data_IF_039645050566
#
_entry.id   IF_039645050566
#
_cell.length_a   1.000
_cell.length_b   1.000
_cell.length_c   1.000
_cell.angle_alpha   90.00
_cell.angle_beta   90.00
_cell.angle_gamma   90.00
#
_symmetry.space_group_name_H-M   'P 1'
#
loop_
_entity.id
_entity.type
_entity.pdbx_description
1 polymer ?
#
# COMPACT_ATOMS: atom_id res chain seq x y z
N UNK A 1 14.10 -5.54 -11.76
CA UNK A 1 13.66 -5.09 -10.42
C UNK A 1 14.51 -4.74 -9.52
N UNK A 2 15.11 -4.11 -9.22
CA UNK A 2 16.17 -3.79 -7.92
C UNK A 2 15.78 -4.14 -6.35
N UNK A 3 16.76 -4.94 -6.26
CA UNK A 3 16.61 -5.62 -4.71
C UNK A 3 16.17 -4.64 -3.82
N UNK A 4 15.61 -4.65 -2.70
CA UNK A 4 14.77 -3.39 -1.53
C UNK A 4 16.53 -3.36 -0.58
N UNK A 5 16.56 -1.89 -0.13
CA UNK A 5 17.82 -1.38 -0.18
C UNK A 5 17.74 -2.45 1.62
N UNK A 6 16.66 -2.48 2.05
CA UNK A 6 16.93 -3.25 3.56
C UNK A 6 15.92 -4.73 3.49
N UNK A 7 16.25 -5.63 3.83
CA UNK A 7 15.77 -6.25 3.58
C UNK A 7 13.77 -6.21 4.51
N UNK A 8 12.97 -6.80 3.61
CA UNK A 8 11.59 -7.10 4.37
C UNK A 8 11.31 -7.87 5.08
N UNK A 9 12.18 -8.94 5.35
CA UNK A 9 11.94 -10.00 6.91
C UNK A 9 12.28 -9.90 7.38
N UNK A 10 13.89 -8.27 8.07
CA UNK A 10 14.34 -7.77 9.05
C UNK A 10 13.11 -7.15 9.44
N UNK A 11 12.51 -6.23 8.73
CA UNK A 11 11.24 -5.24 8.92
C UNK A 11 10.24 -5.94 9.74
N UNK A 12 9.87 -7.25 9.26
CA UNK A 12 8.56 -8.03 9.44
C UNK A 12 8.52 -8.02 10.67
N UNK A 13 10.18 -8.77 11.34
CA UNK A 13 9.76 -9.62 12.53
C UNK A 13 9.56 -8.93 13.68
N UNK A 14 9.92 -7.42 14.27
CA UNK A 14 8.96 -6.61 15.13
C UNK A 14 7.80 -6.41 15.00
N UNK A 15 7.17 -6.63 13.53
CA UNK A 15 5.55 -6.61 13.12
C UNK A 15 5.09 -7.74 12.68
N UNK A 16 5.60 -8.64 13.38
CA UNK A 16 4.68 -10.10 13.24
C UNK A 16 5.05 -10.54 14.75
N UNK A 17 5.27 -9.50 15.83
CA UNK A 17 5.24 -9.84 17.10
C UNK A 17 3.99 -8.96 17.50
N UNK A 18 3.88 -7.90 16.93
CA UNK A 18 2.88 -6.73 17.23
C UNK A 18 1.47 -7.60 16.68
N UNK A 19 1.74 -7.90 15.50
CA UNK A 19 0.32 -8.89 15.01
C UNK A 19 0.18 -10.40 15.93
N UNK A 20 0.83 -10.95 16.53
CA UNK A 20 0.60 -12.02 17.26
C UNK A 20 0.25 -12.22 18.63
N UNK A 21 0.71 -10.35 19.28
CA UNK A 21 -0.61 -10.03 20.50
C UNK A 21 -1.77 -9.52 20.01
N UNK A 22 -2.18 -8.52 18.35
CA UNK A 22 -3.29 -8.11 18.54
C UNK A 22 -4.33 -9.62 18.18
N UNK A 23 -3.15 -10.31 17.56
CA UNK A 23 -4.32 -12.38 17.16
C UNK A 23 -4.68 -12.67 18.80
N UNK A 24 -3.46 -12.87 19.47
CA UNK A 24 -3.65 -13.04 21.01
C UNK A 24 -5.36 -12.91 21.77
N UNK A 25 -4.98 -11.24 21.33
CA UNK A 25 -6.10 -10.20 22.34
C UNK A 25 -7.71 -10.80 21.65
N UNK A 26 -7.91 -10.38 20.33
CA UNK A 26 -8.75 -10.97 19.59
C UNK A 26 -9.35 -12.20 20.16
N UNK A 27 -8.71 -13.39 20.12
CA UNK A 27 -8.77 -14.67 20.31
C UNK A 27 -9.26 -14.66 21.93
N UNK A 28 -8.93 -14.08 22.82
CA UNK A 28 -8.80 -14.09 24.29
C UNK A 28 -10.10 -13.46 24.77
N UNK A 29 -11.16 -12.53 23.16
CA UNK A 29 -11.89 -11.73 23.60
C UNK A 29 -13.01 -12.30 22.84
N UNK A 30 -12.99 -13.70 21.77
CA UNK A 30 -13.98 -13.85 21.27
C UNK A 30 -14.25 -13.19 19.77
N UNK A 31 -12.90 -12.14 19.65
CA UNK A 31 -13.64 -11.60 18.18
C UNK A 31 -12.98 -11.56 17.62
N UNK A 32 -13.42 -11.50 16.09
CA UNK A 32 -12.83 -12.22 14.67
C UNK A 32 -11.26 -11.50 14.61
N UNK A 33 -10.83 -12.91 13.98
CA UNK A 33 -9.45 -12.83 13.73
C UNK A 33 -8.67 -13.05 12.34
N UNK A 34 -9.44 -13.17 11.48
CA UNK A 34 -9.23 -13.36 9.70
C UNK A 34 -8.64 -12.14 9.12
N UNK A 35 -8.82 -10.74 9.55
CA UNK A 35 -8.10 -9.65 9.19
C UNK A 35 -6.50 -9.82 9.77
N UNK A 36 -6.52 -10.06 10.66
CA UNK A 36 -4.86 -10.42 11.83
C UNK A 36 -3.98 -11.13 11.03
N UNK A 37 -5.05 -12.70 10.85
CA UNK A 37 -4.44 -13.72 9.99
C UNK A 37 -3.57 -13.31 8.77
N UNK A 38 -5.07 -12.36 7.87
CA UNK A 38 -4.26 -12.37 6.67
C UNK A 38 -3.35 -11.65 6.49
N UNK A 39 -3.04 -10.23 7.53
CA UNK A 39 -1.89 -9.56 8.28
C UNK A 39 -0.60 -10.18 8.47
N UNK A 40 -1.09 -11.55 9.40
CA UNK A 40 0.36 -12.24 9.50
C UNK A 40 1.02 -12.93 8.27
N UNK A 41 0.22 -13.07 7.58
CA UNK A 41 0.55 -14.12 6.56
C UNK A 41 1.35 -13.27 5.28
N UNK A 42 0.53 -12.39 5.30
CA UNK A 42 1.85 -11.04 4.65
C UNK A 42 3.18 -10.33 5.15
N UNK A 43 2.84 -10.52 6.48
CA UNK A 43 4.30 -10.16 7.18
C UNK A 43 5.45 -11.49 7.13
N UNK A 44 4.45 -12.64 7.20
CA UNK A 44 5.18 -13.88 7.21
C UNK A 44 5.77 -14.32 5.59
N UNK A 45 5.13 -13.96 4.72
CA UNK A 45 5.84 -14.75 3.50
C UNK A 45 7.41 -13.84 2.91
N UNK A 46 7.58 -12.67 4.04
CA UNK A 46 8.69 -12.43 3.40
C UNK A 46 10.13 -12.33 4.23
N UNK A 47 9.72 -13.12 5.30
CA UNK A 47 10.86 -13.58 6.46
C UNK A 47 11.48 -15.03 5.67
N UNK A 48 12.92 -15.29 6.09
CA UNK A 48 13.25 -16.30 6.26
C UNK A 48 13.04 -17.65 6.75
N UNK A 49 12.67 -19.04 6.16
CA UNK A 49 12.31 -20.33 6.27
C UNK A 49 12.01 -20.36 7.83
N UNK A 50 13.04 -20.09 8.67
CA UNK A 50 13.52 -20.63 9.53
C UNK A 50 12.35 -19.60 10.79
N UNK A 51 12.40 -18.63 10.11
CA UNK A 51 12.00 -17.45 11.23
C UNK A 51 10.22 -17.25 10.37
N UNK A 52 9.72 -18.06 9.70
CA UNK A 52 8.37 -18.64 9.54
C UNK A 52 8.14 -19.67 10.46
N UNK A 53 9.37 -20.55 10.43
CA UNK A 53 8.24 -21.64 11.40
C UNK A 53 8.40 -21.31 13.05
N UNK A 54 9.57 -20.28 13.51
CA UNK A 54 9.03 -19.54 14.92
C UNK A 54 7.88 -19.17 15.24
N UNK A 55 7.51 -17.99 13.90
CA UNK A 55 6.19 -17.62 13.73
C UNK A 55 5.11 -18.27 13.80
N UNK A 56 5.03 -19.22 12.92
CA UNK A 56 3.82 -20.51 12.84
C UNK A 56 3.56 -21.18 14.30
N UNK A 57 4.80 -21.63 14.90
CA UNK A 57 4.71 -22.35 15.84
C UNK A 57 4.18 -21.63 17.34
N UNK A 58 4.49 -20.01 17.25
CA UNK A 58 4.11 -19.27 18.51
C UNK A 58 2.41 -19.02 17.97
N UNK A 59 2.16 -18.87 16.60
CA UNK A 59 0.88 -18.78 16.47
C UNK A 59 -0.15 -19.87 16.81
N UNK A 60 0.85 -20.83 16.85
CA UNK A 60 -0.25 -22.73 17.46
C UNK A 60 -0.30 -22.46 18.51
N UNK A 61 0.85 -22.16 19.29
CA UNK A 61 0.60 -21.95 20.64
C UNK A 61 -0.12 -20.66 21.16
N UNK A 62 -0.37 -19.87 21.24
CA UNK A 62 -1.32 -19.11 21.19
C UNK A 62 -2.67 -19.60 20.81
N UNK A 63 -2.67 -20.08 19.82
CA UNK A 63 -4.19 -20.58 19.63
C UNK A 63 -4.52 -21.59 20.93
N UNK A 64 -3.69 -22.50 20.82
CA UNK A 64 -3.65 -23.83 22.22
C UNK A 64 -4.16 -22.66 23.25
N UNK A 65 -3.66 -21.83 23.44
CA UNK A 65 -3.40 -21.23 25.34
C UNK A 65 -3.19 -20.00 24.82
N UNK A 66 -4.70 -18.66 25.25
CA UNK A 66 -4.60 -17.41 24.64
C UNK A 66 -4.50 -16.45 25.99
N UNK A 67 -4.27 -17.30 26.80
CA UNK A 67 -4.61 -16.45 28.24
C UNK A 67 -2.90 -16.19 28.66
N UNK A 68 -2.21 -17.16 28.05
CA UNK A 68 -0.74 -17.03 28.97
C UNK A 68 -0.26 -15.98 28.39
N UNK A 69 0.70 -15.29 29.45
CA UNK A 69 1.52 -14.12 28.73
C UNK A 69 2.92 -14.48 28.02
N UNK A 70 2.83 -13.87 26.74
CA UNK A 70 4.73 -14.39 25.76
C UNK A 70 5.26 -13.01 25.94
N UNK A 71 6.47 -12.96 25.95
CA UNK A 71 7.52 -12.29 25.55
C UNK A 71 7.39 -12.45 23.96
N UNK A 72 7.87 -11.27 23.72
CA UNK A 72 8.09 -10.89 22.04
C UNK A 72 9.22 -12.10 21.48
N UNK A 73 9.01 -12.15 20.20
CA UNK A 73 9.90 -13.75 19.69
C UNK A 73 11.44 -12.79 19.35
N UNK A 74 11.41 -11.35 18.78
CA UNK A 74 12.43 -10.52 18.77
C UNK A 74 12.61 -9.35 19.43
N UNK A 75 12.66 -9.51 20.87
CA UNK A 75 12.99 -8.34 21.33
C UNK A 75 14.00 -7.23 21.29
N UNK A 76 15.17 -7.40 20.69
CA UNK A 76 15.85 -6.65 19.93
C UNK A 76 15.96 -5.77 18.94
N UNK A 77 14.52 -6.21 17.99
CA UNK A 77 14.75 -5.31 16.88
C UNK A 77 13.80 -4.22 16.97
N UNK A 78 14.24 -3.80 16.17
CA UNK A 78 13.45 -2.03 16.33
C UNK A 78 12.03 -1.89 15.59
N UNK A 79 11.03 -1.04 16.48
CA UNK A 79 10.28 -0.58 15.79
C UNK A 79 10.04 0.30 14.43
N UNK A 80 10.57 0.50 14.09
CA UNK A 80 10.33 1.35 13.15
C UNK A 80 9.63 2.35 12.96
N UNK A 81 8.21 2.02 13.49
CA UNK A 81 6.68 3.11 13.13
C UNK A 81 7.14 3.69 14.73
N UNK A 82 7.26 3.30 15.25
CA UNK A 82 7.59 3.86 16.49
C UNK A 82 9.00 4.58 16.95
N UNK A 83 9.96 3.79 16.45
CA UNK A 83 11.27 4.85 16.21
C UNK A 83 10.70 6.15 15.61
N UNK A 84 10.40 6.09 14.04
CA UNK A 84 9.90 7.37 13.29
C UNK A 84 9.18 8.37 14.19
N UNK A 85 8.01 8.04 15.27
CA UNK A 85 7.32 8.58 15.89
C UNK A 85 7.75 9.19 17.03
N UNK A 86 8.85 8.55 17.52
CA UNK A 86 9.44 9.16 18.38
C UNK A 86 10.43 9.71 18.00
N UNK A 87 11.42 9.96 17.28
CA UNK A 87 12.32 10.59 16.27
C UNK A 87 11.51 12.25 16.07
N UNK A 88 10.26 12.00 15.71
CA UNK A 88 9.25 13.42 15.15
C UNK A 88 8.90 14.36 16.14
N UNK A 89 8.36 12.99 17.44
CA UNK A 89 8.30 13.46 18.74
C UNK A 89 9.36 14.55 19.58
N UNK A 90 10.32 13.89 19.27
CA UNK A 90 11.94 14.65 19.75
C UNK A 90 12.07 16.09 19.14
N UNK A 91 11.95 16.03 17.86
CA UNK A 91 12.15 17.13 16.94
C UNK A 91 10.97 18.09 17.51
N UNK A 92 10.01 18.12 17.75
CA UNK A 92 9.27 18.98 18.24
C UNK A 92 9.03 19.43 19.76
N UNK A 93 9.85 18.58 20.40
CA UNK A 93 9.88 19.07 21.97
C UNK A 93 11.42 19.75 22.42
N UNK A 94 11.98 19.19 21.56
CA UNK A 94 13.39 19.36 22.25
C UNK A 94 13.94 21.26 22.27
N UNK A 95 13.56 21.54 20.74
CA UNK A 95 13.78 23.15 20.67
C UNK A 95 13.15 23.78 21.40
N UNK A 96 11.86 23.49 22.02
CA UNK A 96 10.79 23.75 23.09
C UNK A 96 11.50 23.90 24.21
N UNK A 97 12.27 23.19 24.72
CA UNK A 97 12.73 22.68 25.97
C UNK A 97 13.91 23.44 26.28
N UNK A 98 15.08 23.30 25.28
CA UNK A 98 15.92 24.01 25.26
C UNK A 98 15.70 25.39 25.67
N UNK A 99 14.87 26.05 24.68
CA UNK A 99 14.59 27.26 24.70
C UNK A 99 14.13 28.20 25.96
N UNK A 100 13.35 27.33 26.58
CA UNK A 100 12.58 27.33 28.13
C UNK A 100 13.59 27.33 28.81
N UNK A 101 14.64 26.44 29.19
CA UNK A 101 15.82 26.44 29.68
C UNK A 101 16.92 27.50 30.13
N UNK A 102 17.15 28.19 28.48
CA UNK A 102 17.76 29.35 28.17
C UNK A 102 17.16 31.17 28.60
N UNK A 103 16.46 30.53 28.70
CA UNK A 103 14.83 31.78 29.44
C UNK A 103 15.06 31.49 30.97
N UNK A 104 15.29 30.79 31.84
CA UNK A 104 15.16 30.31 33.43
C UNK A 104 16.39 29.22 33.70
N UNK A 105 17.73 30.01 33.38
CA UNK A 105 18.88 28.85 34.09
C UNK A 105 18.82 28.76 35.54
N UNK A 106 18.24 29.10 35.93
CA UNK A 106 18.19 29.18 37.85
C UNK A 106 17.03 28.54 38.23
N UNK A 107 15.91 28.20 37.62
CA UNK A 107 14.70 26.90 37.73
C UNK A 107 14.42 27.70 38.77
N UNK A 108 14.10 29.03 38.93
CA UNK A 108 12.98 29.89 39.59
C UNK A 108 11.62 29.85 39.22
N UNK A 109 11.37 29.47 37.86
CA UNK A 109 9.71 29.99 37.41
C UNK A 109 9.13 28.92 38.02
N UNK A 110 7.57 29.54 38.62
CA UNK A 110 6.92 29.18 39.31
C UNK A 110 6.06 27.24 38.55
N UNK A 111 6.47 27.60 36.83
CA UNK A 111 6.09 26.59 36.07
C UNK A 111 7.33 25.48 36.28
N UNK A 112 8.17 25.58 36.81
CA UNK A 112 9.45 24.31 37.29
C UNK A 112 9.01 22.60 36.95
N UNK A 113 7.66 22.55 37.88
CA UNK A 113 7.64 21.07 37.47
C UNK A 113 6.92 20.82 35.99
N UNK A 114 6.43 21.66 35.23
CA UNK A 114 6.28 21.36 33.68
C UNK A 114 7.54 20.93 32.93
N UNK A 115 7.98 22.02 32.84
CA UNK A 115 9.62 22.05 32.53
C UNK A 115 10.39 20.49 32.59
N UNK A 116 10.36 20.37 33.57
CA UNK A 116 11.29 19.53 34.15
C UNK A 116 10.23 17.80 33.76
N UNK A 117 9.04 17.72 33.90
CA UNK A 117 8.55 16.74 33.07
C UNK A 117 8.71 16.77 31.44
N UNK A 118 8.74 17.82 31.38
CA UNK A 118 9.09 17.67 29.43
C UNK A 118 10.69 17.52 28.78
N UNK A 119 11.32 17.76 29.92
CA UNK A 119 12.37 17.61 30.20
C UNK A 119 13.14 16.09 29.59
N UNK A 120 12.85 15.69 30.96
CA UNK A 120 12.67 14.35 31.19
C UNK A 120 12.03 13.55 29.90
N UNK A 121 10.79 13.55 30.10
CA UNK A 121 10.41 12.96 28.69
C UNK A 121 11.40 13.31 27.40
N UNK A 122 11.99 14.60 26.94
CA UNK A 122 13.19 14.90 25.67
C UNK A 122 14.06 14.01 25.99
N UNK A 123 14.46 13.69 26.99
CA UNK A 123 15.86 12.74 27.24
C UNK A 123 15.43 11.06 27.48
N UNK A 124 14.34 11.00 27.53
CA UNK A 124 13.79 9.45 27.87
C UNK A 124 13.88 9.09 26.51
N UNK A 125 13.27 9.79 25.22
CA UNK A 125 13.05 9.81 24.14
C UNK A 125 14.59 10.39 22.96
N UNK A 126 15.22 10.87 23.81
CA UNK A 126 16.66 10.49 23.00
C UNK A 126 17.47 9.83 23.73
N UNK A 127 17.06 8.83 24.37
CA UNK A 127 18.03 7.86 25.34
C UNK A 127 17.14 6.48 24.36
N UNK A 128 16.06 6.35 24.12
CA UNK A 128 15.55 5.53 23.03
C UNK A 128 15.77 5.36 21.65
N UNK A 129 16.36 6.88 20.93
CA UNK A 129 16.70 6.48 20.05
C UNK A 129 17.92 6.41 19.39
N UNK A 130 18.70 6.91 20.55
CA UNK A 130 20.30 6.63 21.16
C UNK A 130 20.51 4.63 21.06
N UNK A 131 19.80 4.47 21.79
CA UNK A 131 19.76 2.79 22.06
C UNK A 131 19.33 1.90 20.16
N UNK A 132 18.27 2.56 20.08
CA UNK A 132 18.08 1.78 18.45
C UNK A 132 19.01 2.11 17.60
N UNK A 133 20.09 3.55 17.72
CA UNK A 133 20.93 3.44 16.69
C UNK A 133 22.26 2.72 17.22
N UNK A 134 22.81 2.48 18.51
CA UNK A 134 23.55 1.25 18.81
C UNK A 134 23.70 0.01 18.79
N UNK A 135 22.50 0.22 19.66
CA UNK A 135 22.52 -1.73 19.80
C UNK A 135 21.01 -1.99 18.73
N UNK A 136 20.23 -1.51 18.20
CA UNK A 136 18.81 -1.45 17.68
C UNK A 136 18.97 -2.89 16.56
N UNK A 137 18.51 -3.77 16.62
CA UNK A 137 18.73 -5.18 15.19
C UNK A 137 17.72 -4.55 14.07
N UNK A 138 17.60 -5.12 12.89
CA UNK A 138 16.86 -4.67 12.11
C UNK A 138 16.75 -3.41 11.47
N UNK A 139 17.81 -2.34 12.03
CA UNK A 139 18.19 -1.34 11.03
C UNK A 139 19.32 -1.12 10.34
N UNK A 140 19.46 -0.53 9.27
CA UNK A 140 20.25 -1.02 8.05
C UNK A 140 22.00 0.27 8.77
N UNK A 141 22.78 -0.20 8.28
CA UNK A 141 24.29 0.89 8.61
C UNK A 141 23.57 2.38 7.91
N UNK A 142 22.76 2.84 6.89
CA UNK A 142 22.70 4.15 6.49
C UNK A 142 21.48 4.46 7.14
N UNK A 143 20.50 3.70 7.65
CA UNK A 143 19.01 4.37 8.62
C UNK A 143 20.07 4.74 9.71
N UNK A 144 20.99 4.07 10.49
CA UNK A 144 21.71 4.62 11.40
C UNK A 144 22.45 6.12 11.31
N UNK A 145 22.95 6.13 10.15
CA UNK A 145 23.72 7.18 9.90
C UNK A 145 22.96 8.29 9.60
N UNK A 146 21.45 7.98 9.27
CA UNK A 146 20.39 8.92 8.67
C UNK A 146 19.99 9.71 10.17
N UNK A 147 19.91 8.94 11.14
CA UNK A 147 19.21 9.11 12.36
C UNK A 147 20.10 9.72 13.05
N UNK A 148 21.67 9.18 13.06
CA UNK A 148 22.24 10.37 13.32
C UNK A 148 22.94 11.94 12.84
N UNK A 149 22.22 11.80 11.66
CA UNK A 149 22.25 13.00 10.74
C UNK A 149 21.28 13.83 11.28
N UNK A 150 19.71 13.13 11.52
CA UNK A 150 18.70 14.22 12.19
C UNK A 150 18.53 14.25 13.31
N UNK A 151 19.42 13.33 14.21
CA UNK A 151 19.34 13.79 15.37
C UNK A 151 20.26 15.56 15.97
N UNK A 152 21.32 15.33 15.04
CA UNK A 152 22.08 16.23 15.20
C UNK A 152 21.14 17.44 14.21
N UNK A 153 20.90 17.59 13.25
CA UNK A 153 20.09 18.78 12.64
C UNK A 153 18.87 19.07 13.92
N UNK A 154 18.57 18.11 14.66
CA UNK A 154 17.50 18.62 15.62
C UNK A 154 17.88 19.49 16.78
N UNK A 155 19.11 19.33 17.27
CA UNK A 155 19.94 19.68 18.25
C UNK A 155 20.35 20.65 17.66
N UNK A 156 20.64 21.38 16.60
CA UNK A 156 20.39 22.52 16.19
C UNK A 156 19.44 23.42 16.04
N UNK A 157 18.66 22.94 16.16
CA UNK A 157 16.98 23.30 16.22
C UNK A 157 16.12 23.20 15.00
N UNK A 158 16.33 21.85 14.45
CA UNK A 158 15.52 22.27 13.09
C UNK A 158 14.64 21.01 13.83
N UNK A 159 13.34 21.49 13.29
CA UNK A 159 12.02 20.73 13.91
C UNK A 159 11.22 19.94 12.77
N UNK A 160 11.74 20.36 11.63
CA UNK A 160 11.58 19.58 10.18
C UNK A 160 12.35 18.10 10.08
N UNK A 161 11.63 16.80 10.62
CA UNK A 161 12.23 15.39 9.96
C UNK A 161 11.68 15.14 8.40
N UNK A 162 12.43 14.39 7.58
CA UNK A 162 12.46 14.41 6.74
C UNK A 162 11.54 13.23 6.92
N UNK A 163 10.65 12.39 5.85
CA UNK A 163 9.63 11.85 5.52
C UNK A 163 9.83 10.37 5.59
N UNK A 164 11.28 10.37 4.69
CA UNK A 164 11.92 8.83 4.04
C UNK A 164 12.64 8.97 5.39
N UNK A 165 12.53 9.05 6.33
CA UNK A 165 13.59 8.86 7.45
C UNK A 165 14.08 7.39 7.45
N UNK A 166 13.59 6.62 7.22
CA UNK A 166 14.42 5.07 7.11
C UNK A 166 14.37 4.39 5.46
N UNK A 167 14.62 3.66 5.60
CA UNK A 167 15.24 2.98 4.05
C UNK A 167 14.26 2.27 3.59
N UNK A 168 13.28 1.91 3.93
CA UNK A 168 12.68 0.71 4.04
C UNK A 168 11.28 1.05 2.72
N UNK A 169 10.75 -0.10 1.81
CA UNK A 169 10.12 0.06 0.88
C UNK A 169 8.27 0.41 1.43
N UNK A 170 7.96 -0.55 2.50
CA UNK A 170 6.71 -0.47 3.03
C UNK A 170 6.69 1.54 3.47
N UNK A 171 7.58 2.16 4.21
CA UNK A 171 7.16 3.26 4.99
C UNK A 171 7.41 4.47 3.67
N UNK A 172 8.53 3.90 2.61
CA UNK A 172 8.61 4.64 0.98
C UNK A 172 7.17 4.10 0.49
N UNK A 173 6.41 3.14 0.41
CA UNK A 173 5.14 2.93 -0.26
C UNK A 173 4.41 3.97 0.10
N UNK A 174 4.09 3.76 1.54
CA UNK A 174 3.11 4.58 2.30
C UNK A 174 3.17 6.37 2.34
N UNK A 175 4.30 6.73 2.51
CA UNK A 175 4.59 7.81 1.97
C UNK A 175 4.33 8.35 0.72
N UNK A 176 4.43 7.81 0.09
CA UNK A 176 4.57 8.03 -1.80
C UNK A 176 2.70 8.15 -1.99
N UNK A 177 2.02 6.76 -1.39
CA UNK A 177 0.70 6.97 -1.59
C UNK A 177 -0.24 7.78 -1.06
N UNK A 178 0.45 8.24 0.49
CA UNK A 178 -0.38 9.79 0.78
C UNK A 178 0.07 11.06 -0.34
N UNK A 179 1.09 11.16 -0.87
CA UNK A 179 1.60 12.15 -1.55
C UNK A 179 0.68 12.35 -2.61
N UNK A 180 0.42 11.00 -3.01
CA UNK A 180 -0.61 10.31 -4.62
C UNK A 180 -1.73 10.97 -4.18
N UNK A 181 -2.54 10.54 -2.88
CA UNK A 181 -4.23 10.75 -2.42
C UNK A 181 -3.90 12.53 -2.01
N UNK A 182 -2.85 13.26 -1.68
CA UNK A 182 -2.66 14.61 -1.57
C UNK A 182 -2.69 15.61 -2.36
N UNK A 183 -2.21 14.83 -3.63
CA UNK A 183 -1.74 15.46 -4.95
C UNK A 183 -3.57 15.48 -5.31
N UNK A 184 -3.74 13.82 -5.97
CA UNK A 184 -5.59 14.03 -6.53
C UNK A 184 -6.11 14.74 -5.81
N UNK A 185 -6.43 14.87 -4.22
CA UNK A 185 -7.43 15.80 -3.71
C UNK A 185 -7.40 17.48 -4.10
N UNK A 186 -5.74 17.71 -4.07
CA UNK A 186 -5.72 18.97 -4.62
C UNK A 186 -5.81 19.41 -5.95
N UNK A 187 -5.76 18.25 -6.90
CA UNK A 187 -6.09 18.47 -8.73
C UNK A 187 -7.77 18.58 -8.42
N UNK A 188 -8.72 17.49 -8.06
CA UNK A 188 -9.51 17.74 -8.04
C UNK A 188 -10.47 18.78 -7.42
N UNK A 189 -9.71 19.58 -6.73
CA UNK A 189 -10.73 20.84 -5.61
C UNK A 189 -9.63 21.73 -6.72
N UNK A 190 -9.28 21.94 -7.66
CA UNK A 190 -9.33 23.18 -8.64
C UNK A 190 -10.05 22.57 -10.01
N UNK A 191 -10.14 21.73 -10.18
CA UNK A 191 -11.28 20.91 -11.04
C UNK A 191 -12.62 21.53 -10.57
N UNK A 192 -12.91 21.66 -9.22
CA UNK A 192 -14.30 22.11 -8.63
C UNK A 192 -14.24 23.68 -8.92
N UNK A 193 -13.24 24.14 -8.91
CA UNK A 193 -13.10 25.94 -8.33
C UNK A 193 -13.27 26.14 -10.05
N UNK A 194 -12.70 25.65 -11.35
CA UNK A 194 -12.68 25.96 -12.66
C UNK A 194 -14.26 25.88 -13.15
N UNK A 195 -14.71 24.62 -12.82
CA UNK A 195 -16.61 24.31 -12.75
C UNK A 195 -17.02 25.36 -12.00
N UNK A 196 -17.10 25.59 -10.96
CA UNK A 196 -17.74 26.85 -10.48
C UNK A 196 -17.71 28.41 -10.76
N UNK A 197 -16.60 28.21 -11.26
CA UNK A 197 -15.80 29.62 -12.19
C UNK A 197 -17.04 29.39 -13.46
N UNK A 198 -16.80 28.88 -13.97
CA UNK A 198 -17.81 28.26 -15.71
C UNK A 198 -19.55 28.66 -15.17
N UNK A 199 -19.33 27.90 -14.25
CA UNK A 199 -21.17 28.15 -13.61
C UNK A 199 -21.31 29.46 -12.90
N UNK A 200 -20.27 30.45 -12.52
CA UNK A 200 -20.74 31.80 -11.92
C UNK A 200 -20.53 32.43 -13.29
N UNK A 201 -20.79 32.26 -14.51
CA UNK A 201 -20.96 33.50 -15.09
C UNK A 201 -21.52 33.96 -15.24
N UNK A 202 -22.18 35.34 -15.95
CA UNK A 202 -23.34 36.00 -15.86
C UNK A 202 -24.39 35.49 -16.86
N UNK A 203 -24.22 33.88 -17.56
CA UNK A 203 -25.22 33.50 -18.27
C UNK A 203 -25.98 32.30 -17.27
N UNK A 204 -25.24 31.84 -16.52
CA UNK A 204 -26.16 31.16 -15.37
C UNK A 204 -26.78 31.97 -14.04
N UNK A 205 -27.94 31.27 -13.69
CA UNK A 205 -28.81 31.75 -12.78
C UNK A 205 -27.85 31.98 -11.69
N UNK A 206 -28.41 33.31 -10.44
CA UNK A 206 -27.95 33.30 -9.24
C UNK A 206 -28.02 31.97 -8.57
N UNK A 207 -27.08 31.80 -7.72
CA UNK A 207 -26.84 30.88 -6.69
C UNK A 207 -26.84 29.34 -7.42
N UNK A 208 -26.45 29.54 -8.54
CA UNK A 208 -26.63 28.06 -9.29
C UNK A 208 -25.12 27.23 -8.87
N UNK A 209 -23.95 27.77 -8.60
CA UNK A 209 -23.25 27.12 -8.29
C UNK A 209 -23.52 26.43 -6.43
N UNK A 210 -24.43 26.96 -5.46
CA UNK A 210 -25.11 26.20 -4.33
C UNK A 210 -26.11 25.58 -4.31
N UNK A 211 -26.94 25.60 -5.69
CA UNK A 211 -27.97 24.40 -5.87
C UNK A 211 -27.43 23.25 -6.38
N UNK A 212 -26.07 23.12 -7.00
CA UNK A 212 -25.22 21.74 -7.58
C UNK A 212 -24.49 21.45 -6.75
N UNK A 213 -23.72 21.91 -5.72
CA UNK A 213 -22.53 21.97 -4.76
C UNK A 213 -22.21 20.55 -4.02
N UNK A 214 -23.40 19.75 -4.17
CA UNK A 214 -23.67 18.75 -3.61
C UNK A 214 -23.57 17.47 -4.84
N UNK A 215 -23.89 17.56 -6.07
CA UNK A 215 -23.56 16.55 -6.72
C UNK A 215 -21.87 17.12 -6.96
N UNK A 216 -21.61 17.93 -7.52
CA UNK A 216 -20.34 18.66 -7.96
C UNK A 216 -19.34 18.45 -6.76
N UNK A 217 -19.74 17.79 -5.47
CA UNK A 217 -18.52 17.51 -4.03
C UNK A 217 -18.41 16.00 -4.62
N UNK A 218 -19.73 14.91 -5.25
CA UNK A 218 -19.81 13.87 -5.69
C UNK A 218 -18.61 13.34 -6.79
N UNK A 219 -18.69 13.97 -7.60
CA UNK A 219 -18.03 14.65 -9.23
C UNK A 219 -16.19 14.36 -8.13
N UNK A 220 -15.99 15.65 -7.49
CA UNK A 220 -14.60 15.58 -7.37
C UNK A 220 -14.56 14.77 -6.09
N UNK A 221 -15.24 13.95 -5.44
CA UNK A 221 -15.06 12.86 -4.68
C UNK A 221 -14.17 11.38 -5.56
N UNK A 222 -14.95 11.38 -6.97
CA UNK A 222 -15.07 10.23 -7.46
C UNK A 222 -13.52 10.70 -8.44
N UNK A 223 -13.52 11.64 -8.57
CA UNK A 223 -12.06 12.65 -9.45
C UNK A 223 -11.12 12.02 -8.70
N UNK A 224 -10.92 12.27 -7.51
CA UNK A 224 -10.19 12.28 -6.08
C UNK A 224 -9.55 10.38 -6.34
N UNK A 225 -10.60 9.84 -6.43
CA UNK A 225 -10.90 8.17 -6.22
C UNK A 225 -9.37 8.06 -7.52
N UNK A 226 -10.19 8.43 -8.64
CA UNK A 226 -9.58 8.17 -10.07
C UNK A 226 -8.42 8.49 -10.33
N UNK A 227 -7.98 9.89 -9.62
CA UNK A 227 -6.92 10.40 -10.07
C UNK A 227 -5.40 9.68 -9.24
N UNK A 228 -5.90 9.21 -7.63
CA UNK A 228 -5.10 8.57 -6.89
C UNK A 228 -4.98 7.15 -7.54
N UNK A 229 -5.82 6.76 -8.29
CA UNK A 229 -5.34 5.40 -8.73
C UNK A 229 -6.28 4.11 -7.58
N UNK A 230 -7.03 4.90 -7.76
CA UNK A 230 -8.31 3.90 -6.34
C UNK A 230 -9.38 3.10 -6.70
N UNK A 231 -9.61 3.73 -8.02
CA UNK A 231 -10.81 3.28 -8.60
C UNK A 231 -10.39 3.02 -10.40
N UNK A 232 -10.64 2.24 -10.92
CA UNK A 232 -10.76 2.13 -12.74
C UNK A 232 -11.94 3.53 -13.38
N UNK A 233 -11.37 3.60 -14.07
CA UNK A 233 -12.46 4.58 -15.59
C UNK A 233 -14.00 4.29 -15.46
N UNK A 234 -13.99 2.60 -15.37
CA UNK A 234 -15.64 1.99 -15.41
C UNK A 234 -16.10 2.04 -14.28
N UNK A 235 -15.26 1.88 -12.61
CA UNK A 235 -15.68 2.32 -11.54
C UNK A 235 -16.01 3.69 -11.72
N UNK A 236 -15.54 4.21 -11.80
CA UNK A 236 -16.04 5.75 -11.68
C UNK A 236 -16.93 5.97 -12.82
N UNK A 237 -17.22 5.26 -14.11
CA UNK A 237 -18.30 6.03 -14.82
C UNK A 237 -19.33 4.89 -13.82
N UNK A 238 -19.36 3.95 -13.01
CA UNK A 238 -20.53 3.36 -12.43
C UNK A 238 -21.14 4.31 -11.49
N UNK A 239 -20.48 4.99 -11.41
CA UNK A 239 -20.94 6.17 -9.73
C UNK A 239 -21.51 7.05 -10.41
N UNK A 240 -21.88 7.44 -11.35
CA UNK A 240 -23.11 8.51 -12.21
C UNK A 240 -23.05 9.77 -11.95
N UNK A 241 -21.99 9.91 -11.28
CA UNK A 241 -21.60 11.22 -10.50
C UNK A 241 -21.81 12.67 -11.63
N UNK A 242 -21.46 12.48 -12.53
CA UNK A 242 -21.80 13.48 -13.87
C UNK A 242 -22.97 13.47 -14.45
N UNK A 243 -23.36 12.45 -14.65
CA UNK A 243 -24.99 11.98 -14.78
C UNK A 243 -25.85 12.99 -13.52
N UNK A 244 -25.62 13.01 -12.33
CA UNK A 244 -26.47 13.39 -11.14
C UNK A 244 -26.20 14.96 -11.72
N UNK A 245 -24.94 15.74 -11.67
CA UNK A 245 -24.22 16.94 -11.83
C UNK A 245 -25.20 17.29 -13.29
N UNK A 246 -25.44 16.70 -14.35
CA UNK A 246 -25.94 17.19 -15.30
C UNK A 246 -27.35 17.51 -15.36
N UNK A 247 -28.29 16.73 -13.86
CA UNK A 247 -29.12 16.47 -14.02
C UNK A 247 -29.58 18.11 -13.14
N UNK A 248 -28.67 18.11 -12.08
CA UNK A 248 -28.98 19.05 -10.82
C UNK A 248 -28.84 20.63 -11.59
N UNK A 249 -27.99 20.59 -12.68
CA UNK A 249 -27.79 21.68 -13.77
C UNK A 249 -29.01 22.11 -14.06
N UNK A 250 -29.49 21.03 -14.98
CA UNK A 250 -30.66 21.46 -15.99
C UNK A 250 -31.57 22.10 -14.84
N UNK A 251 -32.25 21.19 -13.60
CA UNK A 251 -32.82 21.33 -12.69
C UNK A 251 -33.25 23.01 -12.17
N UNK A 252 -31.10 23.21 -12.59
CA UNK A 252 -31.31 25.07 -11.57
C UNK A 252 -31.15 25.44 -13.09
N UNK A 253 -31.91 25.40 -13.98
CA UNK A 253 -32.17 26.52 -15.38
C UNK A 253 -30.69 26.83 -15.71
N UNK A 254 -29.64 25.65 -15.84
CA UNK A 254 -28.47 26.17 -16.61
C UNK A 254 -28.63 26.23 -17.63
N UNK A 255 -28.11 27.52 -18.61
CA UNK A 255 -28.07 27.42 -20.11
C UNK A 255 -27.36 25.87 -20.59
N UNK A 256 -28.00 25.73 -21.94
CA UNK A 256 -27.05 24.83 -22.76
C UNK A 256 -25.61 24.54 -22.94
N UNK A 257 -25.34 26.24 -23.20
CA UNK A 257 -23.89 26.22 -24.01
C UNK A 257 -22.86 26.70 -22.44
N UNK A 258 -23.60 26.93 -21.41
CA UNK A 258 -22.42 26.58 -20.39
C UNK A 258 -22.37 25.18 -19.50
N UNK A 259 -23.90 24.51 -19.64
CA UNK A 259 -23.44 23.12 -19.32
C UNK A 259 -23.00 21.95 -20.75
N UNK A 260 -22.66 22.44 -21.44
CA UNK A 260 -21.47 22.28 -22.56
C UNK A 260 -20.47 22.27 -22.53
N UNK A 261 -20.33 23.54 -21.81
CA UNK A 261 -18.51 24.05 -21.63
C UNK A 261 -18.02 23.12 -20.33
N UNK A 262 -18.78 22.78 -18.92
CA UNK A 262 -18.88 21.99 -17.91
C UNK A 262 -18.55 20.81 -18.42
N UNK A 263 -19.58 20.36 -19.45
CA UNK A 263 -19.84 18.65 -19.77
C UNK A 263 -17.64 18.66 -20.62
N UNK A 264 -17.62 19.35 -21.22
CA UNK A 264 -16.77 19.72 -21.99
C UNK A 264 -15.03 19.24 -20.86
N UNK A 265 -15.42 19.99 -20.12
CA UNK A 265 -14.48 20.56 -19.20
C UNK A 265 -13.96 19.23 -18.32
N UNK A 266 -15.48 18.69 -17.84
CA UNK A 266 -15.39 17.14 -17.01
C UNK A 266 -14.74 16.39 -18.29
N UNK A 267 -15.09 15.92 -19.33
CA UNK A 267 -14.55 15.01 -20.38
C UNK A 267 -12.93 14.68 -20.44
N UNK A 268 -12.29 16.22 -20.85
CA UNK A 268 -10.67 16.48 -20.43
C UNK A 268 -10.17 15.76 -19.24
N UNK A 269 -10.18 16.93 -17.96
CA UNK A 269 -9.79 16.20 -16.81
C UNK A 269 -10.12 14.93 -16.46
N UNK A 270 -11.69 14.22 -16.77
CA UNK A 270 -11.49 13.01 -16.23
C UNK A 270 -10.41 12.15 -17.08
N UNK A 271 -9.90 12.29 -18.51
CA UNK A 271 -8.75 11.78 -19.01
C UNK A 271 -7.59 12.15 -18.49
N UNK A 272 -7.56 13.13 -17.72
CA UNK A 272 -6.31 13.85 -17.20
C UNK A 272 -6.03 12.75 -15.43
N UNK A 273 -7.38 12.66 -15.06
CA UNK A 273 -7.35 11.89 -13.42
C UNK A 273 -7.16 10.17 -13.96
N UNK A 274 -7.94 9.91 -14.91
CA UNK A 274 -7.50 8.30 -15.32
C UNK A 274 -5.38 7.93 -15.38
N UNK A 275 -5.13 9.16 -16.41
CA UNK A 275 -3.87 8.89 -16.47
C UNK A 275 -2.85 9.22 -15.66
N UNK A 276 -3.20 10.07 -14.62
CA UNK A 276 -2.36 10.49 -13.16
C UNK A 276 -2.71 8.97 -12.12
N UNK A 277 -3.77 8.42 -12.55
CA UNK A 277 -4.60 7.58 -11.74
C UNK A 277 -3.65 6.17 -12.27
N UNK A 278 -3.29 5.90 -13.43
CA UNK A 278 -2.18 4.70 -13.98
C UNK A 278 -0.99 5.23 -13.45
N UNK A 279 -0.81 6.11 -13.39
CA UNK A 279 0.72 6.08 -13.21
C UNK A 279 1.07 5.66 -11.71
N UNK A 280 0.02 5.91 -10.65
CA UNK A 280 0.00 6.07 -9.22
C UNK A 280 -0.16 4.70 -9.11
N UNK A 281 -1.05 3.64 -9.52
CA UNK A 281 -0.67 2.54 -9.45
C UNK A 281 0.36 1.61 -10.15
N UNK A 282 1.08 1.85 -11.27
CA UNK A 282 2.18 1.57 -11.60
C UNK A 282 3.46 1.93 -10.62
N UNK A 283 3.33 2.94 -9.81
CA UNK A 283 3.95 2.95 -8.77
C UNK A 283 4.05 2.01 -7.52
N UNK A 284 2.79 2.07 -6.90
CA UNK A 284 2.49 0.97 -6.08
C UNK A 284 2.65 -0.64 -6.80
N UNK A 285 2.44 -1.02 -7.83
CA UNK A 285 2.64 -2.51 -8.22
C UNK A 285 4.23 -2.21 -8.40
N UNK A 286 4.93 -0.99 -8.49
CA UNK A 286 6.46 -1.04 -8.47
C UNK A 286 6.88 -1.32 -7.23
N UNK A 287 6.39 -1.00 -5.88
CA UNK A 287 6.80 -1.35 -4.24
C UNK A 287 6.07 -2.63 -4.28
N UNK A 288 4.98 -2.85 -4.76
CA UNK A 288 4.68 -4.45 -4.41
C UNK A 288 4.97 -5.49 -4.94
N UNK A 289 5.73 -5.24 -5.95
CA UNK A 289 6.72 -6.08 -6.98
C UNK A 289 7.83 -6.52 -6.47
N UNK A 290 8.52 -5.58 -5.93
CA UNK A 290 10.05 -5.65 -4.69
C UNK A 290 9.79 -6.45 -3.75
N UNK A 291 8.55 -6.11 -3.09
CA UNK A 291 7.95 -7.54 -1.92
C UNK A 291 7.55 -8.58 -2.33
N UNK A 292 6.98 -8.78 -3.44
CA UNK A 292 6.46 -9.98 -3.97
C UNK A 292 7.79 -10.73 -4.44
N UNK A 293 8.94 -10.13 -4.98
CA UNK A 293 10.29 -10.75 -5.53
C UNK A 293 10.45 -11.62 -4.43
N UNK A 294 10.41 -10.50 -3.64
CA UNK A 294 11.64 -11.22 -1.63
C UNK A 294 10.99 -11.92 -1.59
N UNK A 295 9.22 -12.26 -1.25
CA UNK A 295 8.30 -13.14 -1.05
C UNK A 295 8.22 -14.53 -2.04
N UNK A 296 8.52 -14.61 -3.35
CA UNK A 296 8.48 -15.59 -4.34
C UNK A 296 10.28 -16.47 -4.24
N UNK A 297 11.39 -15.43 -4.14
CA UNK A 297 12.55 -16.00 -3.67
C UNK A 297 12.90 -16.43 -2.12
N UNK A 298 12.06 -16.08 -1.35
CA UNK A 298 12.13 -17.16 0.15
C UNK A 298 10.90 -18.16 0.08
N UNK A 299 10.36 -17.72 -0.79
CA UNK A 299 9.07 -18.69 -1.05
C UNK A 299 8.71 -19.52 -2.16
N UNK A 300 9.90 -19.42 -3.17
CA UNK A 300 9.76 -20.25 -4.40
C UNK A 300 8.16 -21.27 -4.57
N UNK A 301 7.41 -21.18 -4.68
CA UNK A 301 5.99 -22.17 -4.87
C UNK A 301 6.29 -22.94 -5.46
N UNK A 302 5.45 -24.56 -5.46
CA UNK A 302 5.83 -25.42 -6.06
C UNK A 302 6.32 -25.25 -7.67
N UNK A 303 7.37 -25.62 -7.79
CA UNK A 303 8.27 -25.91 -9.26
C UNK A 303 7.20 -26.40 -10.12
N UNK A 304 6.56 -25.33 -11.32
CA UNK A 304 6.26 -25.17 -12.33
C UNK A 304 5.97 -26.77 -12.88
N UNK A 305 4.87 -27.09 -13.55
CA UNK A 305 4.74 -28.68 -13.15
C UNK A 305 5.38 -28.81 -14.45
N UNK A 306 6.05 -28.52 -15.80
CA UNK A 306 6.55 -28.66 -16.82
C UNK A 306 8.36 -28.31 -16.42
N UNK A 307 8.57 -27.94 -15.63
CA UNK A 307 10.23 -27.62 -14.91
C UNK A 307 11.10 -29.04 -14.76
N UNK A 308 12.29 -29.27 -14.69
CA UNK A 308 12.93 -29.74 -14.64
C UNK A 308 12.87 -30.61 -12.70
N UNK A 309 12.93 -29.27 -12.47
CA UNK A 309 13.38 -29.00 -10.77
C UNK A 309 12.13 -29.61 -10.04
N UNK A 310 10.83 -30.05 -10.64
CA UNK A 310 9.68 -31.01 -10.23
C UNK A 310 10.18 -32.18 -10.25
N UNK A 311 10.66 -32.72 -11.74
CA UNK A 311 10.64 -33.74 -11.78
C UNK A 311 11.93 -34.68 -10.92
N UNK A 312 13.09 -33.59 -10.43
CA UNK A 312 14.24 -34.09 -9.80
C UNK A 312 13.44 -33.64 -7.97
N UNK A 313 13.01 -33.03 -7.87
CA UNK A 313 11.47 -33.29 -6.66
C UNK A 313 11.05 -34.55 -6.60
N UNK A 314 9.85 -34.38 -7.37
CA UNK A 314 9.41 -35.62 -7.40
C UNK A 314 10.45 -37.33 -7.33
N UNK A 315 11.24 -36.93 -8.02
CA UNK A 315 12.40 -38.24 -8.13
C UNK A 315 12.74 -38.65 -6.54
N UNK A 316 13.32 -37.63 -6.24
CA UNK A 316 14.01 -37.75 -4.49
C UNK A 316 13.00 -37.90 -3.46
N UNK A 317 11.70 -37.46 -3.92
CA UNK A 317 10.38 -38.01 -2.64
C UNK A 317 10.33 -39.31 -2.97
N UNK A 318 10.35 -40.10 -4.39
CA UNK A 318 10.02 -41.48 -4.40
C UNK A 318 11.48 -42.27 -4.03
N UNK A 319 12.50 -41.58 -4.27
CA UNK A 319 13.56 -42.24 -3.52
C UNK A 319 13.38 -42.33 -2.38
N UNK A 320 13.14 -41.57 -1.29
CA UNK A 320 12.61 -41.13 0.26
C UNK A 320 11.47 -41.91 0.71
N UNK A 321 10.35 -42.19 -0.61
CA UNK A 321 9.27 -43.38 -0.28
C UNK A 321 9.63 -45.17 -0.54
N UNK A 322 10.98 -45.44 -1.09
CA UNK A 322 11.70 -46.50 -0.83
C UNK A 322 11.27 -47.26 -2.00
N UNK A 323 10.72 -46.55 -3.40
CA UNK A 323 10.82 -47.32 -4.45
C UNK A 323 11.76 -47.42 -5.49
N UNK A 324 11.97 -49.05 -5.74
CA UNK A 324 12.91 -49.35 -6.73
C UNK A 324 13.22 -48.59 -7.88
N UNK A 325 14.45 -48.55 -8.58
CA UNK A 325 14.85 -47.75 -9.34
C UNK A 325 13.87 -47.67 -10.76
N UNK A 326 13.69 -48.62 -11.45
CA UNK A 326 12.61 -49.26 -12.20
C UNK A 326 11.11 -48.21 -11.89
N UNK A 327 10.72 -48.48 -10.71
CA UNK A 327 9.52 -48.14 -10.47
C UNK A 327 9.75 -46.50 -10.11
N UNK A 328 10.60 -46.14 -10.09
CA UNK A 328 10.86 -44.66 -10.08
C UNK A 328 11.03 -44.06 -11.58
N UNK A 329 11.48 -44.78 -12.28
CA UNK A 329 11.52 -44.33 -14.05
C UNK A 329 10.30 -44.24 -14.75
N UNK A 330 9.68 -45.37 -14.09
CA UNK A 330 8.29 -45.69 -15.06
C UNK A 330 7.37 -44.17 -14.42
N UNK A 331 7.62 -44.14 -12.55
CA UNK A 331 6.51 -42.74 -12.27
C UNK A 331 6.89 -41.64 -12.88
N UNK A 332 8.61 -41.59 -12.96
CA UNK A 332 8.88 -39.98 -13.51
C UNK A 332 8.55 -39.93 -14.97
N UNK A 333 8.72 -41.45 -16.09
CA UNK A 333 8.34 -40.79 -17.50
C UNK A 333 6.83 -40.59 -17.62
N UNK A 334 5.98 -41.24 -16.52
CA UNK A 334 4.53 -41.25 -16.57
C UNK A 334 3.90 -39.91 -16.40
N UNK A 335 4.82 -39.05 -15.34
CA UNK A 335 4.55 -37.37 -14.97
C UNK A 335 5.27 -36.84 -16.31
N UNK A 336 6.44 -37.17 -16.89
CA UNK A 336 6.68 -36.27 -17.96
C UNK A 336 5.99 -36.45 -19.27
N UNK A 337 5.02 -37.04 -19.31
CA UNK A 337 4.27 -37.26 -20.85
C UNK A 337 2.65 -36.93 -20.63
N UNK A 338 2.61 -36.69 -19.01
CA UNK A 338 1.19 -35.55 -19.54
C UNK A 338 1.09 -34.14 -19.61
N UNK A 339 0.01 -33.80 -20.68
CA UNK A 339 -0.57 -32.47 -20.83
C UNK A 339 -0.78 -31.92 -19.35
N UNK A 340 -0.90 -30.81 -19.09
CA UNK A 340 -1.62 -30.26 -17.72
C UNK A 340 -2.50 -30.88 -17.21
N UNK A 341 -2.43 -31.32 -15.46
CA UNK A 341 -3.65 -31.87 -15.21
C UNK A 341 -4.51 -30.91 -15.15
N UNK A 342 -6.14 -30.97 -15.10
CA UNK A 342 -7.47 -30.24 -14.93
C UNK A 342 -7.01 -29.21 -14.31
N UNK A 343 -6.32 -29.53 -13.06
CA UNK A 343 -5.98 -28.56 -11.61
C UNK A 343 -4.85 -28.17 -11.86
N UNK A 344 -4.42 -27.93 -12.85
CA UNK A 344 -3.47 -27.18 -12.95
C UNK A 344 -4.27 -26.18 -14.04
N UNK A 345 -4.88 -26.00 -14.74
CA UNK A 345 -5.48 -25.16 -15.48
C UNK A 345 -6.44 -23.97 -15.01
N UNK A 346 -6.40 -24.37 -13.81
CA UNK A 346 -7.33 -23.26 -12.61
C UNK A 346 -6.43 -22.96 -11.74
N UNK A 347 -4.92 -23.19 -11.47
CA UNK A 347 -3.92 -22.23 -10.86
C UNK A 347 -4.17 -20.99 -11.69
N UNK A 348 -4.56 -19.93 -10.50
CA UNK A 348 -4.39 -18.40 -11.17
C UNK A 348 -3.03 -18.04 -11.92
N UNK A 349 -2.44 -17.42 -12.93
CA UNK A 349 -1.56 -17.70 -13.45
C UNK A 349 -0.69 -16.99 -12.50
N UNK A 350 0.89 -17.00 -13.44
CA UNK A 350 2.01 -16.55 -12.31
C UNK A 350 2.46 -14.99 -11.98
N UNK A 351 2.83 -14.26 -11.07
CA UNK A 351 2.40 -12.95 -11.43
C UNK A 351 2.67 -12.09 -12.43
N UNK A 352 3.86 -12.89 -13.31
CA UNK A 352 4.03 -12.05 -14.77
C UNK A 352 3.13 -12.30 -15.80
N UNK A 353 1.65 -13.04 -15.73
CA UNK A 353 0.69 -12.96 -16.51
C UNK A 353 -0.10 -12.49 -15.63
N UNK A 354 -0.23 -11.45 -16.18
CA UNK A 354 -1.37 -10.27 -16.06
C UNK A 354 -2.82 -11.06 -16.10
N UNK A 355 -3.51 -11.19 -15.25
CA UNK A 355 -5.13 -11.40 -15.22
C UNK A 355 -5.88 -10.80 -16.05
N UNK A 356 -6.56 -11.75 -17.17
CA UNK A 356 -7.53 -11.49 -17.81
C UNK A 356 -8.57 -11.08 -17.24
N UNK A 357 -8.30 -9.42 -17.66
CA UNK A 357 -9.21 -8.19 -17.14
C UNK A 357 -10.76 -8.36 -18.12
N UNK A 358 -10.93 -9.23 -18.68
CA UNK A 358 -11.80 -9.59 -19.66
C UNK A 358 -12.74 -10.24 -18.89
N UNK A 359 -14.54 -10.15 -18.55
CA UNK A 359 -15.19 -10.99 -18.25
C UNK A 359 -15.15 -12.19 -19.20
N UNK A 360 -15.85 -13.67 -19.28
CA UNK A 360 -16.23 -14.70 -19.54
C UNK A 360 -17.22 -14.06 -21.02
N UNK A 361 -16.87 -13.66 -22.10
CA UNK A 361 -17.98 -13.61 -23.35
C UNK A 361 -17.59 -11.99 -23.78
N UNK A 362 -16.52 -11.18 -23.49
CA UNK A 362 -16.82 -9.56 -23.38
C UNK A 362 -15.69 -9.69 -25.23
N UNK A 363 -14.90 -10.75 -25.36
CA UNK A 363 -14.01 -11.17 -26.46
C UNK A 363 -14.58 -10.88 -27.65
N UNK A 364 -16.33 -11.70 -27.58
CA UNK A 364 -17.45 -11.66 -28.94
C UNK A 364 -18.13 -10.58 -29.08
N UNK A 365 -18.19 -9.69 -28.66
CA UNK A 365 -18.67 -8.55 -28.92
C UNK A 365 -17.89 -7.70 -29.76
N UNK A 366 -16.45 -7.51 -29.32
CA UNK A 366 -15.73 -6.83 -30.38
C UNK A 366 -15.78 -7.32 -31.75
N UNK A 367 -15.40 -8.10 -31.94
CA UNK A 367 -15.91 -9.23 -33.02
C UNK A 367 -16.67 -8.93 -34.33
N UNK A 368 -18.26 -8.63 -33.40
CA UNK A 368 -19.39 -7.91 -34.11
C UNK A 368 -19.48 -6.67 -34.89
N UNK A 369 -18.47 -6.14 -33.84
CA UNK A 369 -18.77 -4.12 -33.92
C UNK A 369 -17.73 -3.60 -35.46
N UNK A 370 -16.81 -4.79 -36.16
CA UNK A 370 -15.80 -4.65 -36.71
C UNK A 370 -15.86 -4.35 -37.98
N UNK A 371 -17.15 -5.39 -38.38
CA UNK A 371 -17.55 -5.33 -39.73
C UNK A 371 -18.36 -4.55 -40.67
N UNK A 372 -18.94 -3.68 -39.45
CA UNK A 372 -20.60 -2.34 -39.76
C UNK A 372 -19.52 -1.24 -40.12
N UNK A 373 -18.43 -1.23 -40.40
CA UNK A 373 -18.20 0.51 -40.56
C UNK A 373 -16.70 0.06 -42.00
N UNK A 374 -17.30 -0.78 -42.84
CA UNK A 374 -16.44 -1.16 -44.33
C UNK A 374 -17.08 -1.14 -45.04
N UNK A 375 -17.34 -0.33 -46.14
CA UNK A 375 -17.79 -0.26 -47.32
C UNK A 375 -18.85 0.00 -47.95
N UNK A 376 -19.82 0.84 -47.87
CA UNK A 376 -20.26 1.46 -48.81
C UNK A 376 -19.73 2.87 -49.81
N UNK A 377 -19.12 2.29 -50.94
CA UNK A 377 -18.81 2.96 -51.32
C UNK A 377 -18.74 2.78 -53.36
N UNK A 378 -19.04 3.06 -53.72
CA UNK A 378 -19.54 2.83 -55.45
C UNK A 378 -18.61 2.79 -56.75
N UNK A 379 -18.15 1.63 -57.24
CA UNK A 379 -17.89 1.75 -58.34
C UNK A 379 -18.14 0.93 -59.79
N UNK A 380 -18.78 1.65 -60.53
CA UNK A 380 -19.01 0.97 -61.78
C UNK A 380 -19.35 0.27 -62.22
N UNK A 381 -20.79 -0.27 -62.78
CA UNK A 381 -21.22 -1.27 -63.80
C UNK A 381 -22.02 -0.84 -64.66
#
# INVERSE_FOLDING_TARGET
>A
MDSPLVDPGEEAKYRVDTLLLDYQARLKSGLDTVGVQARLAEAVSVMTEKDREIARERGKQIRKNPAEARKPLWPDHVNRDELATTVRAYAALAPIVEARIALDPDGKDPEARWDKDQRQRAEVMRAQIDKAIKSGKGLADIERDQLRAVLTDIEAGKTQVPDTLLADDRSAAAIERERRDNYARAYAEENRREIEKILSTAAAPEGTVRAVRDDLNRVVLAQTALAAGRTSRDDYEATQAEEQLRNSMITAGVPEHVRLDVNQFLAVENDACEKKGERARAVQDQWAGRREKVAAERNPGPPSYDSPERLALLEYNLRQAGLTEDQRAQRLAAAAGRAKPPSEAVKPPTPEARARQTAPGTGLAQAYNRDRDRDTGHGRG
#
